data_IF_559806245450
#
_entry.id   IF_559806245450
#
_cell.length_a   1.000
_cell.length_b   1.000
_cell.length_c   1.000
_cell.angle_alpha   90.00
_cell.angle_beta   90.00
_cell.angle_gamma   90.00
#
_symmetry.space_group_name_H-M   'P 1'
#
loop_
_entity.id
_entity.type
_entity.pdbx_description
1 polymer ?
#
# COMPACT_ATOMS: atom_id res chain seq x y z
N UNK A 1 -29.52 -0.62 -9.14
CA UNK A 1 -27.98 -0.08 -9.78
C UNK A 1 -26.90 -1.18 -10.50
N UNK A 2 -26.87 -1.01 -11.89
CA UNK A 2 -26.29 -1.57 -12.22
C UNK A 2 -24.98 -1.16 -12.69
N UNK A 3 -23.58 -2.40 -12.59
CA UNK A 3 -22.36 -2.24 -13.22
C UNK A 3 -22.67 -2.13 -14.07
N UNK A 4 -21.12 -1.04 -14.09
CA UNK A 4 -20.36 -0.83 -15.91
C UNK A 4 -19.76 -2.58 -16.34
N UNK A 5 -20.73 -2.55 -17.47
CA UNK A 5 -19.62 -3.90 -18.16
C UNK A 5 -18.09 -4.18 -18.23
N UNK A 6 -17.56 -3.02 -18.24
CA UNK A 6 -15.94 -2.66 -17.60
C UNK A 6 -15.32 -3.50 -17.00
N UNK A 7 -16.39 -3.00 -16.02
CA UNK A 7 -15.64 -3.76 -14.60
C UNK A 7 -16.09 -4.58 -14.12
N UNK A 8 -17.28 -5.30 -14.14
CA UNK A 8 -18.25 -6.25 -13.91
C UNK A 8 -17.28 -7.84 -13.94
N UNK A 9 -16.19 -8.24 -14.48
CA UNK A 9 -15.26 -8.86 -14.83
C UNK A 9 -14.07 -9.26 -14.23
N UNK A 10 -13.70 -7.59 -13.35
CA UNK A 10 -12.29 -7.52 -12.62
C UNK A 10 -12.08 -8.63 -11.56
N UNK A 11 -11.11 -9.09 -11.32
CA UNK A 11 -11.11 -10.15 -10.13
C UNK A 11 -9.87 -9.54 -9.49
N UNK A 12 -9.84 -9.94 -8.16
CA UNK A 12 -8.02 -9.78 -7.63
C UNK A 12 -7.95 -10.92 -7.00
N UNK A 13 -7.95 -12.58 -7.23
CA UNK A 13 -7.76 -13.71 -6.74
C UNK A 13 -6.75 -13.50 -5.42
N UNK A 14 -5.88 -12.90 -5.28
CA UNK A 14 -4.91 -13.33 -4.56
C UNK A 14 -5.45 -12.95 -2.93
N UNK A 15 -6.58 -11.83 -3.28
CA UNK A 15 -7.59 -11.84 -1.52
C UNK A 15 -8.66 -12.96 -1.47
N UNK A 16 -9.08 -13.69 -2.50
CA UNK A 16 -9.96 -15.01 -2.20
C UNK A 16 -9.68 -15.55 -1.01
N UNK A 17 -8.42 -16.27 -1.09
CA UNK A 17 -7.95 -17.11 -0.38
C UNK A 17 -8.40 -16.84 1.27
N UNK A 18 -8.19 -15.43 1.81
CA UNK A 18 -8.48 -14.68 2.75
C UNK A 18 -9.87 -15.21 3.45
N UNK A 19 -10.80 -15.44 2.24
CA UNK A 19 -12.58 -15.85 3.02
C UNK A 19 -12.47 -17.13 3.40
N UNK A 20 -11.40 -18.24 2.56
CA UNK A 20 -11.33 -19.73 3.26
C UNK A 20 -10.76 -19.57 4.59
N UNK A 21 -9.88 -19.09 4.66
CA UNK A 21 -8.32 -18.81 5.74
C UNK A 21 -9.53 -18.38 7.11
N UNK A 22 -10.09 -17.26 7.17
CA UNK A 22 -11.24 -16.55 8.13
C UNK A 22 -12.16 -18.29 8.83
N UNK A 23 -12.91 -18.68 7.57
CA UNK A 23 -13.65 -19.94 7.71
C UNK A 23 -12.62 -21.22 8.79
N UNK A 24 -11.66 -21.24 8.79
CA UNK A 24 -10.57 -22.16 9.62
C UNK A 24 -10.48 -21.89 10.69
N UNK A 25 -9.98 -20.21 10.75
CA UNK A 25 -9.55 -19.71 11.86
C UNK A 25 -11.01 -19.56 12.98
N UNK A 26 -12.20 -19.82 12.59
CA UNK A 26 -13.68 -19.70 13.04
C UNK A 26 -13.58 -20.99 13.66
N UNK A 27 -12.88 -22.33 13.71
CA UNK A 27 -13.27 -23.58 14.04
C UNK A 27 -12.27 -23.15 15.24
N UNK A 28 -11.15 -22.54 15.67
CA UNK A 28 -10.31 -22.29 16.74
C UNK A 28 -8.53 -22.63 15.78
N UNK A 29 -8.43 -22.99 14.57
CA UNK A 29 -6.89 -23.81 14.28
C UNK A 29 -6.23 -22.60 13.96
N UNK A 30 -5.01 -22.02 14.33
CA UNK A 30 -4.29 -21.30 13.85
C UNK A 30 -3.66 -21.31 12.35
N UNK A 31 -4.15 -20.02 11.39
CA UNK A 31 -3.72 -20.30 10.34
C UNK A 31 -2.25 -19.19 10.15
N UNK A 32 -1.00 -19.43 9.79
CA UNK A 32 -0.24 -18.37 9.08
C UNK A 32 -0.33 -17.93 7.67
N UNK A 33 -0.30 -16.30 8.01
CA UNK A 33 -0.42 -15.85 6.48
C UNK A 33 0.90 -15.55 5.47
N UNK A 34 0.94 -16.36 4.40
CA UNK A 34 2.01 -16.13 3.79
C UNK A 34 1.29 -16.26 2.38
N UNK A 35 0.11 -14.98 1.63
CA UNK A 35 -0.02 -15.19 1.17
C UNK A 35 -0.34 -13.68 0.67
N UNK A 36 0.15 -12.44 1.65
CA UNK A 36 0.48 -11.02 1.42
C UNK A 36 1.80 -10.62 1.48
N UNK A 37 2.57 -9.74 0.74
CA UNK A 37 3.65 -9.24 0.94
C UNK A 37 3.62 -7.64 1.03
N UNK A 38 2.97 -7.89 2.70
CA UNK A 38 3.23 -6.69 3.45
C UNK A 38 4.14 -6.77 4.66
N UNK A 39 5.60 -5.92 4.25
CA UNK A 39 6.55 -5.91 5.47
C UNK A 39 5.95 -5.81 6.77
N UNK A 40 5.35 -4.89 6.64
CA UNK A 40 4.57 -3.78 7.93
C UNK A 40 3.99 -5.05 8.85
N UNK A 41 3.76 -6.24 8.70
CA UNK A 41 2.62 -7.49 9.30
C UNK A 41 3.71 -8.18 9.88
N UNK A 42 5.39 -8.37 9.51
CA UNK A 42 6.38 -8.92 9.62
C UNK A 42 7.29 -8.10 10.08
N UNK A 43 7.13 -7.04 10.79
CA UNK A 43 8.07 -6.30 11.78
C UNK A 43 9.24 -5.02 10.87
N UNK A 44 8.95 -5.36 9.38
CA UNK A 44 9.19 -4.34 8.41
C UNK A 44 9.04 -3.08 8.48
N UNK A 45 9.91 -2.06 9.20
CA UNK A 45 9.02 -0.76 9.34
C UNK A 45 9.87 0.17 8.39
N UNK A 46 9.15 1.39 8.01
CA UNK A 46 9.81 2.31 7.28
C UNK A 46 10.91 2.85 8.03
N UNK A 47 11.97 3.26 7.46
CA UNK A 47 13.05 3.38 8.23
C UNK A 47 12.94 5.17 8.85
N UNK A 48 13.28 5.48 9.65
CA UNK A 48 13.16 6.99 10.65
C UNK A 48 13.50 7.90 9.62
N UNK A 49 14.15 7.92 8.95
CA UNK A 49 14.27 9.37 8.36
C UNK A 49 13.26 9.75 7.51
N UNK A 50 12.45 8.61 7.02
CA UNK A 50 11.26 8.44 6.23
C UNK A 50 10.41 8.88 7.11
N UNK A 51 10.16 8.61 8.04
CA UNK A 51 9.05 8.71 8.99
C UNK A 51 9.42 10.28 9.46
N UNK A 52 10.44 10.72 10.15
CA UNK A 52 10.90 12.19 10.67
C UNK A 52 10.28 13.38 9.28
N UNK A 53 10.88 12.88 7.38
CA UNK A 53 10.54 13.91 6.92
C UNK A 53 9.23 13.68 6.45
N UNK A 54 8.01 12.77 6.59
CA UNK A 54 6.62 13.09 6.81
C UNK A 54 6.06 13.77 7.77
N UNK A 55 6.24 13.73 9.45
CA UNK A 55 6.37 14.00 10.36
C UNK A 55 6.59 16.08 10.25
N UNK A 56 7.99 16.02 9.80
CA UNK A 56 8.27 17.34 9.37
C UNK A 56 7.35 17.96 8.09
N UNK A 57 7.04 17.81 7.27
CA UNK A 57 6.09 17.76 6.17
C UNK A 57 4.31 18.56 6.41
N UNK A 58 4.09 17.38 7.45
CA UNK A 58 2.78 17.60 8.14
C UNK A 58 3.13 19.09 8.63
N UNK A 59 4.26 19.05 9.95
CA UNK A 59 4.18 19.85 10.46
C UNK A 59 4.52 21.93 9.72
N UNK A 60 4.93 21.55 8.58
CA UNK A 60 5.00 22.78 7.78
C UNK A 60 4.30 23.09 7.10
N UNK A 61 3.19 22.61 7.22
CA UNK A 61 1.89 22.50 6.50
C UNK A 61 1.69 22.55 5.03
N UNK A 62 2.57 21.34 4.35
CA UNK A 62 2.78 20.68 3.07
C UNK A 62 1.90 20.12 2.98
N UNK A 63 0.27 20.33 3.32
CA UNK A 63 -0.77 19.64 3.33
C UNK A 63 -1.84 20.22 1.81
N UNK A 64 -0.87 20.68 1.12
CA UNK A 64 -2.12 21.22 -0.07
C UNK A 64 -1.79 20.77 -1.13
N UNK A 65 -2.67 20.66 -2.50
CA UNK A 65 -2.89 20.32 -3.98
C UNK A 65 -1.36 20.10 -4.00
N UNK A 66 -0.89 18.97 -4.60
CA UNK A 66 0.44 19.25 -5.51
C UNK A 66 0.01 19.38 -6.91
N UNK A 67 0.76 19.03 -8.36
CA UNK A 67 0.32 19.03 -9.51
C UNK A 67 -0.05 17.58 -9.72
N UNK A 68 -1.04 17.26 -10.68
CA UNK A 68 -1.27 16.08 -11.27
C UNK A 68 -0.01 14.82 -11.17
N UNK A 69 0.72 15.46 -11.75
CA UNK A 69 2.27 14.34 -11.83
C UNK A 69 3.33 13.85 -10.90
N UNK A 70 2.85 14.93 -9.56
CA UNK A 70 3.15 14.78 -8.49
C UNK A 70 4.52 15.94 -8.21
N UNK A 71 4.73 16.08 -6.92
CA UNK A 71 6.09 17.32 -7.07
C UNK A 71 7.01 16.95 -7.36
N UNK A 72 7.24 18.41 -8.49
CA UNK A 72 8.71 18.17 -9.35
C UNK A 72 9.60 17.54 -8.39
N UNK A 73 10.43 17.85 -6.86
CA UNK A 73 11.16 17.18 -6.63
C UNK A 73 11.29 15.95 -6.38
N UNK A 74 10.51 15.27 -6.00
CA UNK A 74 9.97 13.78 -6.13
C UNK A 74 10.52 13.23 -7.19
N UNK A 75 9.72 13.91 -8.46
CA UNK A 75 10.20 13.36 -9.98
C UNK A 75 11.58 13.28 -10.32
N UNK A 76 12.61 14.15 -9.92
CA UNK A 76 13.75 14.49 -10.24
C UNK A 76 14.64 13.81 -9.17
N UNK A 77 14.75 13.12 -8.06
CA UNK A 77 14.76 12.37 -7.38
C UNK A 77 14.89 10.87 -7.65
N UNK A 78 13.79 10.51 -7.91
CA UNK A 78 12.99 9.49 -9.24
C UNK A 78 13.80 8.98 -10.38
N UNK A 79 14.30 10.30 -11.03
CA UNK A 79 14.43 10.11 -12.18
C UNK A 79 16.25 10.03 -11.98
N UNK A 80 16.94 10.01 -11.03
CA UNK A 80 18.33 10.02 -11.10
C UNK A 80 18.52 8.96 -9.66
N UNK A 81 17.29 8.22 -9.68
CA UNK A 81 17.60 7.07 -8.69
C UNK A 81 17.79 5.80 -10.16
N UNK A 82 16.59 6.01 -10.99
CA UNK A 82 16.82 5.05 -11.97
C UNK A 82 18.02 5.28 -13.17
N UNK A 83 18.81 6.33 -12.65
CA UNK A 83 19.78 6.16 -13.81
C UNK A 83 20.75 6.13 -13.41
N UNK A 84 20.89 6.12 -12.12
CA UNK A 84 22.35 5.13 -11.68
C UNK A 84 22.42 3.74 -11.66
#
# INVERSE_FOLDING_TARGET
>A
MKVSKKVVGVEYAIRDIVLAARKVEQTGMKVDYLNIGDPVQFGFQPPDNVKQALINSINKGENYYSTSEGLLELREEIAKKENA
#
